data_IF_909942470783
#
_entry.id   IF_909942470783
#
_cell.length_a   1.000
_cell.length_b   1.000
_cell.length_c   1.000
_cell.angle_alpha   90.00
_cell.angle_beta   90.00
_cell.angle_gamma   90.00
#
_symmetry.space_group_name_H-M   'P 1'
#
loop_
_entity.id
_entity.type
_entity.pdbx_description
1 polymer ?
#
# COMPACT_ATOMS: atom_id res chain seq x y z
N UNK A 1 -6.13 14.45 15.07
CA UNK A 1 -5.37 14.04 13.85
C UNK A 1 -6.36 12.88 13.88
N UNK A 2 -6.40 12.37 12.55
CA UNK A 2 -7.31 10.66 12.06
C UNK A 2 -6.18 10.23 11.67
N UNK A 3 -5.53 9.25 12.22
CA UNK A 3 -4.81 8.26 12.07
C UNK A 3 -5.86 6.87 11.12
N UNK A 4 -4.99 6.37 10.12
CA UNK A 4 -5.17 5.38 9.47
C UNK A 4 -5.79 3.97 10.30
N UNK A 5 -4.82 4.10 11.23
CA UNK A 5 -4.87 2.72 12.38
C UNK A 5 -6.31 2.64 12.93
N UNK A 6 -6.84 3.67 12.84
CA UNK A 6 -8.12 3.35 14.01
C UNK A 6 -9.13 3.10 12.96
N UNK A 7 -9.25 3.06 11.59
CA UNK A 7 -9.82 2.58 10.47
C UNK A 7 -10.21 0.73 10.42
N UNK A 8 -11.13 0.58 11.10
CA UNK A 8 -11.16 -0.76 11.25
C UNK A 8 -11.39 -1.61 9.84
N UNK A 9 -11.88 -0.96 9.01
CA UNK A 9 -11.76 -1.16 7.36
C UNK A 9 -10.66 -1.59 6.97
N UNK A 10 -9.91 -0.80 7.13
CA UNK A 10 -8.24 -0.53 6.22
C UNK A 10 -7.31 -1.74 7.38
N UNK A 11 -8.14 -1.62 8.80
CA UNK A 11 -6.95 -2.67 9.43
C UNK A 11 -7.53 -4.02 8.78
N UNK A 12 -8.56 -4.45 8.75
CA UNK A 12 -8.97 -5.84 8.18
C UNK A 12 -8.28 -6.22 7.15
N UNK A 13 -8.47 -5.32 6.08
CA UNK A 13 -7.55 -5.50 4.76
C UNK A 13 -6.07 -5.81 5.22
N UNK A 14 -5.46 -4.92 5.57
CA UNK A 14 -3.99 -4.87 6.08
C UNK A 14 -4.00 -6.18 6.76
N UNK A 15 -4.63 -6.99 7.38
CA UNK A 15 -4.53 -7.98 7.88
C UNK A 15 -4.62 -9.23 6.93
N UNK A 16 -5.69 -9.02 6.09
CA UNK A 16 -5.48 -10.32 4.80
C UNK A 16 -4.37 -10.18 4.42
N UNK A 17 -3.78 -9.11 4.13
CA UNK A 17 -2.60 -8.61 3.20
C UNK A 17 -1.18 -9.56 3.98
N UNK A 18 -1.31 -9.52 5.31
CA UNK A 18 -0.33 -10.01 6.54
C UNK A 18 -0.66 -11.74 6.14
N UNK A 19 -2.01 -12.00 6.05
CA UNK A 19 -2.12 -13.41 5.74
C UNK A 19 -1.88 -14.30 4.70
N UNK A 20 -1.90 -13.21 3.43
CA UNK A 20 -1.69 -13.72 2.52
C UNK A 20 -0.29 -13.80 2.01
N UNK A 21 0.62 -12.60 2.35
CA UNK A 21 1.95 -12.99 2.96
C UNK A 21 2.29 -14.39 3.65
N UNK A 22 1.48 -14.58 4.50
CA UNK A 22 2.05 -15.56 5.28
C UNK A 22 2.13 -17.32 4.33
N UNK A 23 1.29 -16.98 3.79
CA UNK A 23 0.72 -17.95 2.66
C UNK A 23 1.84 -18.53 1.44
N UNK A 24 2.25 -17.37 0.82
CA UNK A 24 3.12 -17.13 0.09
C UNK A 24 4.64 -18.08 0.25
N UNK A 25 4.94 -17.05 1.47
CA UNK A 25 6.00 -17.74 2.33
C UNK A 25 5.90 -19.10 3.02
N UNK A 26 5.05 -19.44 3.40
CA UNK A 26 4.85 -21.05 4.01
C UNK A 26 4.98 -22.14 2.34
N UNK A 27 4.57 -21.51 1.51
CA UNK A 27 4.33 -22.03 0.22
C UNK A 27 5.51 -22.27 -0.01
N UNK A 28 6.53 -21.33 -0.03
CA UNK A 28 8.06 -21.09 -0.73
C UNK A 28 8.17 -20.65 -2.25
N UNK A 29 6.56 -19.80 -2.23
CA UNK A 29 6.65 -19.41 -3.35
C UNK A 29 6.96 -17.59 -3.67
N UNK A 30 7.81 -16.98 -2.43
CA UNK A 30 8.34 -16.30 -2.11
C UNK A 30 9.63 -16.00 -1.77
N UNK A 31 10.52 -17.11 -2.03
CA UNK A 31 11.63 -16.76 -0.70
C UNK A 31 12.84 -15.65 -1.29
N UNK A 32 13.19 -15.49 -0.10
CA UNK A 32 13.72 -14.11 -0.30
C UNK A 32 13.28 -13.03 -0.52
N UNK A 33 13.89 -12.31 -1.37
CA UNK A 33 13.16 -10.86 -2.35
C UNK A 33 11.81 -11.47 -3.04
N UNK A 34 11.58 -12.53 -3.16
CA UNK A 34 10.51 -12.99 -4.17
C UNK A 34 9.41 -12.52 -3.52
N UNK A 35 8.27 -12.12 -4.88
CA UNK A 35 6.91 -11.46 -4.92
C UNK A 35 6.73 -10.20 -4.03
N UNK A 36 5.72 -9.55 -4.52
CA UNK A 36 5.60 -8.05 -4.27
C UNK A 36 3.18 -8.54 -4.26
N UNK A 37 2.80 -7.66 -3.11
CA UNK A 37 1.83 -7.14 -2.88
C UNK A 37 1.32 -6.24 -2.72
N UNK A 38 0.10 -5.69 -4.05
CA UNK A 38 -0.53 -4.33 -4.23
C UNK A 38 -1.86 -4.51 -3.97
N UNK A 39 -2.41 -3.84 -3.45
CA UNK A 39 -4.11 -3.95 -3.19
C UNK A 39 -4.68 -2.24 -3.35
N UNK A 40 -5.38 -2.29 -4.15
CA UNK A 40 -6.31 -1.20 -4.60
C UNK A 40 -7.12 -0.65 -3.59
N UNK A 41 -7.01 0.18 -2.14
CA UNK A 41 -7.67 0.81 -1.36
C UNK A 41 -8.94 1.61 -1.83
N UNK A 42 -8.83 2.12 -3.09
CA UNK A 42 -9.62 3.46 -3.24
C UNK A 42 -10.87 3.25 -2.54
N UNK A 43 -11.36 1.93 -2.91
CA UNK A 43 -13.31 1.75 -2.42
C UNK A 43 -13.16 2.12 -1.24
N UNK A 44 -12.11 1.23 -0.36
CA UNK A 44 -11.94 1.52 1.03
C UNK A 44 -12.40 2.83 1.90
N UNK A 45 -11.53 3.54 1.27
CA UNK A 45 -10.60 4.81 1.78
C UNK A 45 -11.72 5.98 0.64
N UNK A 46 -12.54 6.15 0.08
CA UNK A 46 -13.38 6.38 -1.06
C UNK A 46 -13.30 8.12 -0.34
N UNK A 47 -13.99 8.03 0.88
CA UNK A 47 -14.48 9.53 1.68
C UNK A 47 -13.18 10.41 2.33
N UNK A 48 -12.11 9.31 2.65
CA UNK A 48 -10.80 10.34 3.39
C UNK A 48 -9.57 9.95 2.58
N UNK A 49 -9.69 9.38 1.45
CA UNK A 49 -8.46 9.41 0.16
C UNK A 49 -7.91 10.45 0.16
N UNK A 50 -8.56 11.44 -0.71
CA UNK A 50 -7.84 12.74 -0.90
C UNK A 50 -7.59 13.83 0.34
N UNK A 51 -7.95 13.51 1.18
CA UNK A 51 -7.39 14.34 2.16
C UNK A 51 -6.69 13.85 3.23
N UNK A 52 -5.81 12.27 2.89
CA UNK A 52 -5.30 11.60 4.08
C UNK A 52 -3.75 12.55 3.44
N UNK A 53 -3.07 13.31 4.38
CA UNK A 53 -1.74 13.87 4.67
C UNK A 53 -0.69 13.06 3.63
N UNK A 54 0.28 13.44 3.03
CA UNK A 54 1.44 12.80 2.27
C UNK A 54 2.51 13.27 3.16
N UNK A 55 2.80 11.66 3.21
CA UNK A 55 4.51 12.23 4.29
C UNK A 55 5.55 12.52 3.66
N UNK A 56 5.41 12.25 2.16
CA UNK A 56 6.15 12.16 0.92
C UNK A 56 5.15 12.69 -0.37
N UNK A 57 5.63 13.32 -0.98
CA UNK A 57 4.79 14.15 -2.06
C UNK A 57 5.43 14.23 -3.35
N UNK A 58 4.57 14.08 -4.59
CA UNK A 58 5.24 14.69 -6.05
C UNK A 58 6.12 13.76 -6.55
N UNK A 59 6.44 12.58 -5.88
CA UNK A 59 7.07 11.78 -6.77
C UNK A 59 7.29 11.06 -8.02
N UNK A 60 7.74 11.24 -8.97
CA UNK A 60 7.32 11.46 -10.42
C UNK A 60 7.33 9.85 -10.64
N UNK A 61 6.13 9.36 -11.34
CA UNK A 61 5.98 8.68 -11.78
C UNK A 61 7.11 8.62 -13.58
N UNK A 62 7.37 6.90 -14.16
CA UNK A 62 7.91 7.05 -15.22
C UNK A 62 6.84 7.31 -16.08
N UNK A 63 6.00 6.38 -15.96
CA UNK A 63 4.58 6.86 -17.09
C UNK A 63 3.56 7.03 -16.70
N UNK A 64 3.04 8.01 -16.90
CA UNK A 64 1.62 8.49 -16.41
C UNK A 64 0.56 7.46 -16.56
N UNK A 65 0.19 7.26 -15.47
CA UNK A 65 -1.03 6.58 -14.96
C UNK A 65 -2.89 7.11 -14.51
N UNK A 66 -2.89 7.90 -16.26
CA UNK A 66 -4.21 8.48 -15.63
C UNK A 66 -5.67 7.65 -16.13
N UNK A 67 -5.19 6.76 -15.60
CA UNK A 67 -6.41 5.79 -15.60
C UNK A 67 -6.68 5.59 -14.21
N UNK A 68 -5.71 6.00 -13.23
CA UNK A 68 -5.48 5.90 -11.82
C UNK A 68 -5.47 6.49 -10.71
N UNK A 69 -5.82 7.86 -11.47
CA UNK A 69 -5.95 9.13 -10.83
C UNK A 69 -6.14 9.53 -9.58
N UNK A 70 -5.93 9.74 -8.02
CA UNK A 70 -6.72 9.76 -6.95
C UNK A 70 -6.61 8.38 -6.47
N UNK A 71 -6.17 7.36 -7.18
CA UNK A 71 -5.89 5.97 -6.63
C UNK A 71 -5.34 5.76 -5.32
N UNK A 72 -5.51 4.80 -4.19
CA UNK A 72 -5.10 4.49 -3.16
C UNK A 72 -4.64 3.00 -3.28
N UNK A 73 -3.23 3.01 -3.12
CA UNK A 73 -2.79 1.43 -3.00
C UNK A 73 -1.80 1.23 -1.61
N UNK A 74 -1.90 0.08 -1.19
CA UNK A 74 -0.56 -0.45 -0.59
C UNK A 74 -0.14 -1.22 -1.74
N UNK A 75 1.45 -1.36 -0.96
CA UNK A 75 2.26 -1.86 -1.74
C UNK A 75 3.42 -2.52 -1.06
N UNK A 76 4.12 -3.28 -1.04
CA UNK A 76 5.39 -3.64 -0.39
C UNK A 76 6.40 -3.40 -0.85
N UNK A 77 7.34 -3.08 0.37
CA UNK A 77 8.14 -2.63 0.07
C UNK A 77 9.69 -3.40 -1.26
N UNK A 78 10.53 -2.68 -1.59
CA UNK A 78 11.77 -3.40 -2.69
C UNK A 78 12.60 -3.90 -1.54
N UNK A 79 12.38 -5.48 -2.05
CA UNK A 79 13.37 -5.70 -1.53
C UNK A 79 13.01 -6.43 0.13
N UNK A 80 11.72 -6.88 0.30
CA UNK A 80 11.33 -6.80 1.25
C UNK A 80 10.54 -8.31 1.39
N UNK A 81 10.96 -9.21 2.43
CA UNK A 81 10.40 -10.56 2.43
C UNK A 81 8.78 -10.38 2.35
N UNK A 82 8.71 -11.66 2.01
CA UNK A 82 6.74 -11.83 2.70
C UNK A 82 6.66 -12.47 4.28
N UNK A 83 7.89 -13.37 4.23
CA UNK A 83 7.57 -13.48 6.16
C UNK A 83 7.69 -12.16 7.12
N UNK A 84 8.63 -11.13 6.40
CA UNK A 84 8.47 -9.87 7.89
C UNK A 84 7.22 -9.25 7.06
N UNK A 85 6.42 -9.23 5.73
CA UNK A 85 5.13 -8.26 5.94
C UNK A 85 4.22 -9.34 6.35
N UNK A 86 4.40 -10.35 6.68
CA UNK A 86 2.89 -11.39 7.59
C UNK A 86 3.00 -11.50 8.75
N UNK A 87 4.95 -10.28 9.41
CA UNK A 87 4.73 -10.29 10.78
C UNK A 87 4.51 -8.20 10.94
N UNK A 88 4.66 -7.61 10.02
CA UNK A 88 4.51 -6.45 10.22
C UNK A 88 4.07 -5.71 8.74
N UNK A 89 2.80 -5.79 8.01
CA UNK A 89 2.44 -5.10 6.58
C UNK A 89 2.89 -3.82 6.75
N UNK A 90 2.89 -3.03 8.56
CA UNK A 90 2.86 -1.48 7.69
C UNK A 90 4.55 -1.29 7.40
N UNK A 91 5.57 -1.62 8.33
CA UNK A 91 6.62 -1.55 8.14
C UNK A 91 7.14 -1.84 6.87
N UNK A 92 6.68 -3.28 6.63
CA UNK A 92 7.46 -3.42 5.20
C UNK A 92 6.28 -3.19 3.81
N UNK A 93 5.37 -2.12 3.69
CA UNK A 93 4.81 -1.46 2.73
C UNK A 93 4.79 -0.13 3.29
N UNK A 94 4.09 0.23 1.83
CA UNK A 94 3.61 1.99 1.73
C UNK A 94 2.32 1.64 1.37
N UNK A 95 1.76 3.10 2.07
CA UNK A 95 0.55 3.49 1.24
C UNK A 95 0.93 4.74 0.36
N UNK A 96 0.46 4.60 -0.54
CA UNK A 96 0.67 5.43 -2.04
C UNK A 96 -0.48 6.33 -2.24
N UNK A 97 -0.60 7.13 -2.88
CA UNK A 97 -1.90 7.57 -3.73
C UNK A 97 -1.14 8.24 -4.94
N UNK A 98 -1.74 8.44 -6.31
CA UNK A 98 -1.30 8.67 -7.28
C UNK A 98 -2.18 10.33 -7.60
N UNK A 99 -1.46 11.52 -7.78
CA UNK A 99 -1.95 12.69 -8.59
C UNK A 99 -3.05 12.53 -9.34
N UNK A 100 -3.78 13.81 -9.42
CA UNK A 100 -5.11 14.07 -9.93
C UNK A 100 -4.72 13.79 -11.36
N UNK A 101 -3.16 14.12 -11.79
CA UNK A 101 -3.18 14.34 -12.97
C UNK A 101 -2.31 12.76 -13.48
N UNK A 102 -2.27 11.47 -12.80
CA UNK A 102 -1.55 10.64 -12.87
C UNK A 102 -0.25 10.72 -13.17
N UNK A 103 0.50 11.84 -13.34
CA UNK A 103 2.30 11.73 -13.22
C UNK A 103 3.19 11.59 -12.33
N UNK A 104 2.63 11.74 -10.81
CA UNK A 104 3.08 11.63 -9.79
C UNK A 104 2.34 10.91 -8.66
N UNK A 105 2.84 10.55 -7.55
CA UNK A 105 2.53 9.70 -6.40
C UNK A 105 2.99 10.58 -4.99
N UNK A 106 2.31 10.17 -4.49
CA UNK A 106 2.46 10.56 -2.65
C UNK A 106 2.53 9.19 -1.68
N UNK A 107 3.76 9.44 -0.80
CA UNK A 107 3.31 8.65 0.43
C UNK A 107 2.25 8.88 1.11
N UNK A 108 1.49 8.40 2.07
CA UNK A 108 0.63 8.70 2.83
C UNK A 108 0.82 8.38 4.10
N UNK A 109 1.10 9.34 5.18
CA UNK A 109 0.94 8.87 6.53
C UNK A 109 0.21 8.32 6.90
N UNK A 110 0.22 7.34 7.63
CA UNK A 110 -0.45 6.25 8.03
C UNK A 110 -0.49 6.56 10.04
#
# INVERSE_FOLDING_TARGET
MITLRNNERLMAEIDRIAEVAGYLWTKGWAERNGGNISVNLTTLLSEGGKALPALVSSIPLQEAMTALCGHVFYVTGTGKRMRYVAKDPFANGSLIRIAADGKSLSLIHI
#
